data_IF_437400757622
#
_entry.id   IF_437400757622
#
_cell.length_a   1.000
_cell.length_b   1.000
_cell.length_c   1.000
_cell.angle_alpha   90.00
_cell.angle_beta   90.00
_cell.angle_gamma   90.00
#
_symmetry.space_group_name_H-M   'P 1'
#
loop_
_entity.id
_entity.type
_entity.pdbx_description
1 polymer ?
#
# COMPACT_ATOMS: atom_id res chain seq x y z
N UNK A 1 93.38 72.59 -10.93
CA UNK A 1 92.86 71.39 -11.17
C UNK A 1 91.55 70.51 -10.94
N UNK A 2 90.74 71.18 -12.02
CA UNK A 2 89.79 69.84 -12.32
C UNK A 2 89.20 68.50 -11.75
N UNK A 3 88.19 68.56 -11.56
CA UNK A 3 87.17 68.48 -12.26
C UNK A 3 85.92 68.75 -11.28
N UNK A 4 85.39 69.82 -12.09
CA UNK A 4 84.33 70.50 -11.80
C UNK A 4 83.47 71.14 -13.52
N UNK A 5 83.19 70.55 -13.69
CA UNK A 5 82.92 70.65 -15.69
C UNK A 5 82.30 68.99 -15.84
N UNK A 6 81.09 69.46 -15.49
CA UNK A 6 79.70 67.83 -16.52
C UNK A 6 79.71 66.90 -15.64
N UNK A 7 78.91 66.71 -14.27
CA UNK A 7 77.68 66.00 -14.93
C UNK A 7 76.26 66.39 -14.47
N UNK A 8 76.03 67.86 -14.71
CA UNK A 8 74.96 68.06 -15.37
C UNK A 8 74.83 67.56 -16.90
N UNK A 9 74.70 66.36 -17.26
CA UNK A 9 74.91 65.69 -17.89
C UNK A 9 73.38 65.62 -18.88
N UNK A 10 72.29 66.83 -19.52
CA UNK A 10 71.24 66.52 -19.28
C UNK A 10 70.42 65.29 -19.83
N UNK A 11 71.31 64.42 -19.82
CA UNK A 11 70.96 62.91 -20.23
C UNK A 11 70.65 62.27 -19.19
N UNK A 12 71.25 62.24 -17.91
CA UNK A 12 71.63 61.79 -16.69
C UNK A 12 70.38 61.94 -15.74
N UNK A 13 69.79 63.30 -16.25
CA UNK A 13 68.82 64.30 -15.16
C UNK A 13 67.51 63.84 -16.15
N UNK A 14 67.81 63.56 -16.73
CA UNK A 14 66.44 63.05 -18.06
C UNK A 14 65.65 61.75 -17.59
N UNK A 15 67.32 60.65 -18.11
CA UNK A 15 66.50 59.68 -17.16
C UNK A 15 66.45 59.45 -15.73
N UNK A 16 66.97 60.23 -14.77
CA UNK A 16 66.38 60.03 -13.63
C UNK A 16 65.07 60.72 -13.49
N UNK A 17 64.37 61.52 -14.21
CA UNK A 17 63.20 61.70 -14.18
C UNK A 17 62.17 61.10 -14.62
N UNK A 18 62.85 60.22 -15.56
CA UNK A 18 61.98 58.95 -16.27
C UNK A 18 61.96 57.62 -15.26
N UNK A 19 62.88 57.67 -14.99
CA UNK A 19 62.74 56.47 -13.89
C UNK A 19 62.23 56.33 -12.59
N UNK A 20 61.59 57.99 -11.68
CA UNK A 20 61.13 58.03 -10.96
C UNK A 20 59.50 58.20 -11.65
N UNK A 21 58.92 58.60 -12.82
CA UNK A 21 57.74 58.25 -13.36
C UNK A 21 57.25 56.61 -13.55
N UNK A 22 58.15 55.62 -14.23
CA UNK A 22 58.41 54.51 -14.29
C UNK A 22 57.77 53.72 -12.77
N UNK A 23 58.60 54.29 -12.20
CA UNK A 23 58.30 53.79 -10.59
C UNK A 23 56.93 54.44 -10.11
N UNK A 24 56.34 55.47 -10.13
CA UNK A 24 55.39 56.02 -10.22
C UNK A 24 54.03 55.06 -10.66
N UNK A 25 54.30 54.75 -12.32
CA UNK A 25 53.57 53.95 -12.76
C UNK A 25 53.25 52.48 -12.27
N UNK A 26 54.35 52.16 -11.64
CA UNK A 26 54.68 50.80 -11.35
C UNK A 26 53.99 50.46 -9.94
N UNK A 27 54.25 51.58 -9.08
CA UNK A 27 53.73 51.19 -7.34
C UNK A 27 52.13 51.54 -8.12
N UNK A 28 51.26 52.73 -8.76
CA UNK A 28 49.71 52.68 -8.92
C UNK A 28 49.72 51.39 -9.75
N UNK A 29 50.12 50.46 -10.64
CA UNK A 29 49.93 49.10 -10.96
C UNK A 29 49.73 48.41 -10.43
N UNK A 30 50.55 48.15 -9.44
CA UNK A 30 50.06 47.06 -8.04
C UNK A 30 49.51 47.41 -7.06
N UNK A 31 49.17 48.85 -6.65
CA UNK A 31 48.13 49.18 -6.44
C UNK A 31 46.27 48.66 -6.99
N UNK A 32 46.40 49.01 -8.29
CA UNK A 32 45.18 48.46 -9.41
C UNK A 32 45.72 47.28 -9.20
N UNK A 33 46.44 45.88 -9.33
CA UNK A 33 46.81 44.80 -9.29
C UNK A 33 45.80 43.84 -7.80
N UNK A 34 46.48 44.76 -6.33
CA UNK A 34 46.08 44.40 -5.56
C UNK A 34 44.86 44.73 -5.39
N UNK A 35 44.04 45.50 -5.86
CA UNK A 35 42.44 46.02 -5.69
C UNK A 35 41.73 44.85 -6.48
N UNK A 36 42.37 44.27 -7.98
CA UNK A 36 41.33 43.70 -8.84
C UNK A 36 41.58 42.44 -8.11
N UNK A 37 42.99 41.58 -7.16
CA UNK A 37 42.86 40.83 -6.73
C UNK A 37 42.24 40.20 -5.09
N UNK A 38 41.80 41.74 -4.77
CA UNK A 38 40.92 41.43 -3.61
C UNK A 38 39.22 41.19 -3.93
N UNK A 39 38.85 41.99 -5.24
CA UNK A 39 38.02 41.93 -5.60
C UNK A 39 37.00 40.61 -6.33
N UNK A 40 38.38 39.79 -6.89
CA UNK A 40 38.10 38.44 -7.47
C UNK A 40 37.81 37.69 -6.10
N UNK A 41 38.83 38.05 -5.08
CA UNK A 41 38.63 37.31 -3.80
C UNK A 41 37.41 37.21 -3.63
N UNK A 42 36.78 38.60 -2.94
CA UNK A 42 35.37 39.29 -3.03
C UNK A 42 34.36 38.65 -3.41
N UNK A 43 34.01 38.88 -4.86
CA UNK A 43 33.38 37.83 -6.05
C UNK A 43 33.11 36.01 -5.61
N UNK A 44 34.22 35.49 -5.26
CA UNK A 44 34.90 34.05 -5.08
C UNK A 44 33.78 33.65 -4.02
N UNK A 45 34.23 34.26 -2.97
CA UNK A 45 33.71 34.03 -1.43
C UNK A 45 32.13 34.66 -1.72
N UNK A 46 31.54 35.59 -2.34
CA UNK A 46 29.65 35.85 -2.56
C UNK A 46 29.34 34.32 -3.28
N UNK A 47 29.91 33.89 -4.43
CA UNK A 47 29.67 33.11 -5.12
C UNK A 47 29.74 31.69 -4.72
N UNK A 48 30.68 31.44 -4.01
CA UNK A 48 30.58 30.48 -3.41
C UNK A 48 29.41 30.30 -2.26
N UNK A 49 29.50 30.87 -1.49
CA UNK A 49 28.05 31.44 -0.19
C UNK A 49 26.87 31.04 -1.10
N UNK A 50 26.38 31.50 -2.05
CA UNK A 50 25.17 31.73 -2.88
C UNK A 50 25.18 30.16 -3.05
N UNK A 51 26.16 29.94 -3.73
CA UNK A 51 25.79 28.31 -3.91
C UNK A 51 25.44 27.30 -3.20
N UNK A 52 26.79 27.41 -1.97
CA UNK A 52 25.92 26.65 -0.71
C UNK A 52 24.54 26.73 -0.21
N UNK A 53 24.10 27.93 -0.18
CA UNK A 53 22.71 27.80 -0.40
C UNK A 53 21.56 27.49 -1.05
N UNK A 54 22.16 27.82 -2.32
CA UNK A 54 21.49 27.11 -3.34
C UNK A 54 21.49 25.29 -3.24
N UNK A 55 22.24 25.01 -2.96
CA UNK A 55 22.78 23.41 -2.44
C UNK A 55 22.27 22.81 -1.11
N UNK A 56 22.08 23.78 -0.45
CA UNK A 56 21.14 23.27 0.84
C UNK A 56 19.98 22.95 0.81
N UNK A 57 19.25 24.39 -0.11
CA UNK A 57 17.84 24.37 -0.22
C UNK A 57 17.55 23.09 -1.45
N UNK A 58 18.08 22.56 -2.69
CA UNK A 58 18.22 21.46 -3.50
C UNK A 58 17.59 20.27 -2.58
N UNK A 59 19.11 20.32 -1.53
CA UNK A 59 18.13 18.85 -0.73
C UNK A 59 17.42 18.95 0.70
N UNK A 60 16.51 19.74 0.56
CA UNK A 60 15.93 20.61 0.93
C UNK A 60 14.84 19.87 0.29
N UNK A 61 14.82 20.31 -1.15
CA UNK A 61 13.65 19.90 -1.98
C UNK A 61 13.62 18.05 -2.38
N UNK A 62 15.01 17.37 -2.14
CA UNK A 62 14.82 16.31 -2.70
C UNK A 62 14.36 15.71 -1.28
N UNK A 63 14.75 16.19 -0.01
CA UNK A 63 13.72 15.40 0.89
C UNK A 63 12.18 15.35 1.25
N UNK A 64 11.84 16.47 0.77
CA UNK A 64 10.47 16.99 0.29
C UNK A 64 9.56 15.99 -0.63
N UNK A 65 10.68 15.85 -1.87
CA UNK A 65 9.84 14.96 -2.78
C UNK A 65 9.82 13.45 -2.56
N UNK A 66 11.04 13.23 -1.38
CA UNK A 66 11.25 11.71 -0.93
C UNK A 66 9.96 11.45 -0.07
N UNK A 67 9.66 12.11 0.79
CA UNK A 67 8.25 12.38 2.03
C UNK A 67 6.85 12.37 0.94
N UNK A 68 6.44 13.27 -0.17
CA UNK A 68 5.54 13.46 -0.66
C UNK A 68 5.15 11.99 -1.66
N UNK A 69 6.81 11.42 -2.13
CA UNK A 69 6.51 10.01 -2.80
C UNK A 69 6.07 8.83 -2.41
N UNK A 70 6.88 8.83 -0.48
CA UNK A 70 6.44 8.13 0.73
C UNK A 70 5.16 7.90 0.74
N UNK A 71 4.26 9.63 1.35
CA UNK A 71 2.85 9.16 1.45
C UNK A 71 2.34 9.19 0.49
N UNK A 72 2.33 9.36 -0.85
CA UNK A 72 1.37 8.92 -2.25
C UNK A 72 1.62 7.21 -2.26
N UNK A 73 2.96 6.97 -1.96
CA UNK A 73 2.36 5.18 -1.68
C UNK A 73 1.94 4.88 -0.77
N UNK A 74 1.42 5.12 0.47
CA UNK A 74 0.88 5.00 1.71
C UNK A 74 -0.50 4.92 1.05
N UNK A 75 -0.80 5.89 0.39
CA UNK A 75 -2.64 6.53 0.35
C UNK A 75 -2.70 5.30 -0.41
N UNK A 76 -2.01 5.20 -1.74
CA UNK A 76 -2.22 4.15 -2.73
C UNK A 76 -2.49 2.76 -2.34
N UNK A 77 -1.87 2.05 -1.03
CA UNK A 77 -1.59 1.31 -0.48
C UNK A 77 -2.95 1.29 0.29
N UNK A 78 -3.55 2.20 0.89
CA UNK A 78 -4.59 2.16 1.88
C UNK A 78 -5.83 2.10 0.54
N UNK A 79 -5.59 3.17 -0.63
CA UNK A 79 -6.99 2.67 -1.19
C UNK A 79 -7.15 1.45 -2.11
N UNK A 80 -5.80 0.61 -2.54
CA UNK A 80 -5.75 -0.18 -2.83
C UNK A 80 -5.97 -1.32 -1.87
N UNK A 81 -6.80 -1.10 -0.60
CA UNK A 81 -7.03 -2.09 0.22
C UNK A 81 -8.47 -3.21 0.00
N UNK A 82 -8.35 -4.44 -0.09
CA UNK A 82 -9.09 -5.25 -0.80
C UNK A 82 -10.13 -5.44 0.21
N UNK A 83 -11.33 -4.46 0.23
CA UNK A 83 -12.55 -4.50 0.97
C UNK A 83 -12.83 -5.99 0.98
N UNK A 84 -13.42 -6.81 1.60
CA UNK A 84 -13.92 -8.29 1.26
C UNK A 84 -15.52 -8.38 1.50
N UNK A 85 -16.41 -6.98 2.13
CA UNK A 85 -17.58 -6.54 1.89
C UNK A 85 -17.91 -6.12 0.48
N UNK A 86 -17.28 -6.03 -0.30
CA UNK A 86 -17.60 -5.24 -1.52
C UNK A 86 -17.81 -6.59 -2.53
N UNK A 87 -17.30 -7.44 -2.00
CA UNK A 87 -17.65 -9.78 -2.74
C UNK A 87 -18.48 -9.98 -2.22
N UNK A 88 -19.22 -9.44 -1.25
CA UNK A 88 -20.35 -10.44 -1.22
C UNK A 88 -21.73 -10.41 -1.91
N UNK A 89 -22.41 -11.03 -1.89
CA UNK A 89 -23.73 -10.92 -2.98
C UNK A 89 -24.63 -10.91 -2.30
N UNK A 90 -24.92 -9.41 -2.02
CA UNK A 90 -25.55 -8.43 -1.30
C UNK A 90 -26.98 -8.58 -2.26
N UNK A 91 -28.22 -8.35 -1.34
CA UNK A 91 -29.84 -7.37 -2.43
C UNK A 91 -29.02 -6.33 -2.92
N UNK A 92 -29.56 -5.68 -4.02
CA UNK A 92 -29.41 -4.54 -4.20
C UNK A 92 -30.06 -2.79 -3.34
N UNK A 93 -29.83 -2.39 -3.13
CA UNK A 93 -29.93 -1.31 -2.35
C UNK A 93 -31.78 -1.02 -2.35
N UNK A 94 -32.01 -0.88 -3.50
CA UNK A 94 -33.53 -0.82 -3.72
C UNK A 94 -34.19 -1.53 -3.54
N UNK A 95 -34.18 -2.82 -3.80
CA UNK A 95 -34.89 -3.70 -2.72
C UNK A 95 -34.68 -4.05 -1.11
N UNK A 96 -33.15 -3.66 -0.72
CA UNK A 96 -33.27 -3.40 0.81
C UNK A 96 -34.28 -2.21 1.41
N UNK A 97 -34.13 -1.25 0.87
CA UNK A 97 -34.57 -0.06 1.21
C UNK A 97 -36.70 -0.68 0.99
N UNK A 98 -37.13 -1.22 -0.30
CA UNK A 98 -38.48 -1.72 -0.16
C UNK A 98 -38.80 -2.62 1.19
N UNK A 99 -37.79 -3.82 1.30
CA UNK A 99 -38.24 -4.33 3.05
C UNK A 99 -37.69 -4.14 3.35
N UNK A 100 -36.90 -2.54 4.27
CA UNK A 100 -36.75 -1.83 5.33
C UNK A 100 -36.38 -0.50 5.01
N UNK A 101 -37.34 0.02 5.25
CA UNK A 101 -38.25 1.52 4.98
C UNK A 101 -36.99 2.39 6.21
N UNK A 102 -37.19 1.87 7.30
CA UNK A 102 -36.48 2.49 8.05
C UNK A 102 -35.26 2.63 8.19
N UNK A 103 -34.46 2.09 7.53
CA UNK A 103 -33.22 2.72 6.98
C UNK A 103 -33.32 3.73 5.30
N UNK A 104 -34.21 4.18 4.87
CA UNK A 104 -34.19 5.24 3.76
C UNK A 104 -33.93 6.61 4.33
N UNK A 105 -33.12 7.06 3.91
CA UNK A 105 -32.05 8.46 4.75
C UNK A 105 -31.25 8.09 5.91
N UNK A 106 -30.80 7.00 5.96
CA UNK A 106 -29.48 6.62 7.08
C UNK A 106 -28.41 6.85 5.79
N UNK A 107 -27.02 7.38 6.53
CA UNK A 107 -25.85 7.57 5.91
C UNK A 107 -25.29 6.01 5.35
N UNK A 108 -24.20 6.45 4.23
CA UNK A 108 -24.09 5.05 3.43
C UNK A 108 -23.29 3.79 4.20
N UNK A 109 -22.15 4.15 5.20
CA UNK A 109 -21.93 3.45 5.90
C UNK A 109 -23.03 2.93 6.88
N UNK A 110 -23.83 3.33 7.64
CA UNK A 110 -24.93 2.64 8.02
C UNK A 110 -25.85 1.99 7.20
N UNK A 111 -25.79 2.20 5.95
CA UNK A 111 -27.05 1.74 4.90
C UNK A 111 -26.34 0.41 4.95
N UNK A 112 -24.77 0.10 4.68
CA UNK A 112 -24.06 -1.00 4.10
C UNK A 112 -23.89 -1.89 5.40
N UNK A 113 -23.46 -1.40 6.39
CA UNK A 113 -23.76 -2.12 7.52
C UNK A 113 -24.93 -2.56 8.02
N UNK A 114 -26.24 -2.05 7.48
CA UNK A 114 -27.26 -2.84 8.24
C UNK A 114 -27.49 -3.99 6.83
N UNK A 115 -27.16 -3.81 5.34
CA UNK A 115 -27.55 -4.68 4.49
C UNK A 115 -26.58 -5.64 4.83
N UNK A 116 -25.12 -6.06 5.42
CA UNK A 116 -24.40 -6.76 5.58
C UNK A 116 -24.80 -7.75 6.77
N UNK A 117 -25.05 -6.83 8.01
CA UNK A 117 -26.21 -8.00 8.81
C UNK A 117 -27.36 -8.87 8.43
N UNK A 118 -28.05 -8.53 7.84
CA UNK A 118 -29.24 -9.06 6.78
C UNK A 118 -28.94 -9.65 6.25
N UNK A 119 -27.94 -9.82 5.29
CA UNK A 119 -27.45 -11.05 5.04
C UNK A 119 -26.64 -11.90 5.79
N UNK A 120 -26.10 -11.61 6.71
CA UNK A 120 -25.82 -12.52 7.72
C UNK A 120 -26.51 -13.31 8.57
N UNK A 121 -27.96 -12.83 8.70
CA UNK A 121 -29.15 -13.42 9.78
C UNK A 121 -29.59 -14.42 8.67
N UNK A 122 -29.84 -14.05 7.60
CA UNK A 122 -29.76 -14.89 6.67
C UNK A 122 -29.60 -16.31 6.17
N UNK A 123 -28.06 -15.82 5.82
CA UNK A 123 -26.63 -17.18 6.17
C UNK A 123 -27.74 -18.08 7.07
N UNK A 124 -27.37 -17.28 8.42
CA UNK A 124 -27.28 -18.26 9.63
C UNK A 124 -29.11 -19.06 9.98
N UNK A 125 -29.78 -18.77 9.51
CA UNK A 125 -30.86 -18.92 9.35
C UNK A 125 -30.93 -20.34 8.36
N UNK A 126 -30.40 -19.69 7.27
CA UNK A 126 -30.52 -21.13 5.93
C UNK A 126 -29.61 -22.29 6.40
N UNK A 127 -28.27 -21.99 7.10
CA UNK A 127 -27.09 -23.05 7.38
C UNK A 127 -28.11 -23.56 8.72
N UNK A 128 -28.63 -23.23 9.26
CA UNK A 128 -29.38 -23.68 10.99
C UNK A 128 -30.33 -24.44 10.44
N UNK A 129 -31.32 -24.11 8.81
CA UNK A 129 -32.11 -25.23 8.37
C UNK A 129 -31.51 -26.26 7.88
N UNK A 130 -30.26 -26.17 7.03
CA UNK A 130 -29.70 -27.22 6.31
C UNK A 130 -29.13 -28.29 7.27
N UNK A 131 -28.58 -27.64 8.36
CA UNK A 131 -28.20 -28.74 9.40
C UNK A 131 -29.54 -29.57 10.19
N UNK A 132 -30.62 -28.64 10.44
CA UNK A 132 -32.10 -29.74 10.50
C UNK A 132 -32.31 -30.61 9.45
N UNK A 133 -32.13 -30.25 8.08
CA UNK A 133 -32.36 -31.30 7.31
C UNK A 133 -31.52 -32.33 7.27
N UNK A 134 -29.85 -32.45 7.48
CA UNK A 134 -29.11 -33.22 7.38
C UNK A 134 -29.51 -34.40 8.52
N UNK A 135 -29.92 -33.40 9.65
CA UNK A 135 -30.28 -34.41 10.87
C UNK A 135 -31.63 -35.38 10.38
N UNK A 136 -32.43 -34.42 10.03
CA UNK A 136 -33.37 -35.61 9.53
C UNK A 136 -33.66 -37.00 8.78
N UNK A 137 -32.56 -36.25 7.60
CA UNK A 137 -32.08 -37.47 6.19
C UNK A 137 -31.42 -38.31 7.17
N UNK A 138 -30.32 -38.25 8.18
CA UNK A 138 -29.64 -39.19 8.65
C UNK A 138 -30.30 -39.74 9.83
N UNK A 139 -31.66 -39.68 10.26
CA UNK A 139 -32.47 -40.21 10.80
C UNK A 139 -32.90 -41.25 10.23
N UNK A 140 -33.62 -40.55 8.62
CA UNK A 140 -34.33 -41.28 8.11
C UNK A 140 -33.46 -42.35 7.25
N UNK A 141 -32.23 -42.33 6.67
CA UNK A 141 -31.36 -43.24 6.44
C UNK A 141 -30.93 -44.45 7.08
N UNK A 142 -30.67 -44.28 8.98
CA UNK A 142 -30.70 -45.11 10.02
C UNK A 142 -32.37 -46.09 10.19
N UNK A 143 -33.11 -45.16 10.32
CA UNK A 143 -34.63 -46.17 10.24
C UNK A 143 -34.43 -46.90 9.30
N UNK A 144 -34.38 -46.64 7.95
CA UNK A 144 -34.43 -47.35 6.48
C UNK A 144 -33.78 -48.39 6.62
N UNK A 145 -32.34 -48.14 7.19
CA UNK A 145 -31.41 -49.45 7.33
C UNK A 145 -32.11 -50.34 8.36
N UNK A 146 -32.43 -49.85 9.30
CA UNK A 146 -33.42 -50.09 10.65
C UNK A 146 -34.13 -51.59 10.11
N UNK A 147 -35.31 -51.47 9.19
CA UNK A 147 -36.37 -51.78 8.34
C UNK A 147 -35.70 -52.60 7.79
N UNK A 148 -35.26 -52.75 6.43
CA UNK A 148 -34.53 -53.36 6.37
C UNK A 148 -33.79 -54.90 6.83
N UNK A 149 -32.79 -54.58 7.99
CA UNK A 149 -32.11 -55.15 8.75
C UNK A 149 -33.89 -56.23 9.63
N UNK A 150 -34.47 -55.52 10.01
CA UNK A 150 -35.96 -56.36 10.53
C UNK A 150 -36.55 -57.16 9.39
N UNK A 151 -36.61 -56.78 8.27
CA UNK A 151 -37.40 -57.46 7.12
C UNK A 151 -36.19 -58.53 6.97
N UNK A 152 -35.30 -58.30 6.79
CA UNK A 152 -34.30 -59.61 6.48
C UNK A 152 -34.15 -60.86 7.64
N UNK A 153 -34.84 -60.24 8.74
CA UNK A 153 -34.24 -61.37 9.81
C UNK A 153 -36.12 -61.68 10.07
N UNK A 154 -36.60 -61.44 9.64
CA UNK A 154 -38.25 -61.95 9.39
C UNK A 154 -38.57 -63.14 8.04
N UNK A 155 -37.90 -62.36 7.09
CA UNK A 155 -37.74 -63.72 5.49
C UNK A 155 -37.08 -64.59 6.33
N UNK A 156 -35.61 -64.78 6.73
CA UNK A 156 -34.96 -65.78 7.79
C UNK A 156 -35.97 -66.78 8.68
N UNK A 157 -36.75 -65.89 9.22
CA UNK A 157 -37.17 -66.21 10.51
C UNK A 157 -38.81 -67.49 9.58
N UNK A 158 -39.39 -66.60 8.63
CA UNK A 158 -40.52 -67.14 7.70
C UNK A 158 -39.89 -68.54 6.84
N UNK A 159 -38.59 -68.15 6.40
CA UNK A 159 -37.58 -70.00 5.62
C UNK A 159 -37.54 -70.83 7.12
N UNK A 160 -37.02 -70.47 8.06
CA UNK A 160 -37.18 -71.73 9.23
C UNK A 160 -38.52 -72.10 9.39
N UNK A 161 -39.87 -70.89 9.60
CA UNK A 161 -41.14 -71.69 9.94
C UNK A 161 -41.48 -72.68 8.92
N UNK A 162 -41.68 -72.24 7.59
CA UNK A 162 -41.96 -73.39 6.14
C UNK A 162 -40.93 -74.52 6.74
N UNK A 163 -39.36 -74.50 6.57
CA UNK A 163 -38.98 -75.64 6.81
C UNK A 163 -39.32 -76.59 7.82
N UNK A 164 -40.07 -76.00 9.25
CA UNK A 164 -40.37 -76.83 10.12
C UNK A 164 -41.42 -77.29 9.92
N UNK A 165 -42.26 -76.81 8.65
CA UNK A 165 -43.88 -76.92 8.92
C UNK A 165 -44.07 -77.94 7.66
N UNK A 166 -43.12 -78.31 6.95
CA UNK A 166 -42.83 -79.59 5.45
C UNK A 166 -42.93 -80.66 6.17
N UNK A 167 -42.47 -81.41 7.55
CA UNK A 167 -43.09 -82.19 7.92
C UNK A 167 -44.43 -82.96 8.09
N UNK A 168 -44.79 -81.99 8.92
CA UNK A 168 -46.03 -81.95 8.94
C UNK A 168 -47.29 -82.24 7.38
N UNK A 169 -46.91 -81.26 6.79
CA UNK A 169 -47.47 -81.10 5.55
C UNK A 169 -47.62 -82.52 4.58
N UNK A 170 -46.46 -83.16 4.71
CA UNK A 170 -45.93 -84.42 4.47
C UNK A 170 -46.81 -85.51 5.01
N UNK A 171 -47.11 -85.24 6.20
CA UNK A 171 -48.10 -86.51 6.82
C UNK A 171 -49.55 -86.25 6.48
N UNK A 172 -49.70 -84.92 6.05
CA UNK A 172 -51.24 -84.62 6.01
C UNK A 172 -51.49 -84.48 4.55
N UNK A 173 -50.51 -84.66 3.91
CA UNK A 173 -50.79 -85.01 2.32
C UNK A 173 -50.75 -86.53 1.72
N UNK A 174 -50.43 -87.53 2.91
CA UNK A 174 -50.30 -88.82 3.24
C UNK A 174 -51.97 -89.84 3.18
N UNK A 175 -52.31 -88.58 3.66
CA UNK A 175 -53.97 -88.93 3.80
C UNK A 175 -54.90 -88.87 2.94
#
# INVERSE_FOLDING_TARGET
>A
MTIDTVVTDPSLKAISKQQKLLNGYLAQLRGLQRQATVVARDTKAQTAEARQEVDRLHLQLQNLYYEQRHLQGEIAACEAYDHKYLELPLIPESEFLALFPEHVGKDEEALMAARIEHEHAEREALEQQRQGLLKMKQGLIADNKRRKEDLASLDKQLENFIDAAKPIQKTLEKV
#
